data_IF_054124184334
#
_entry.id   IF_054124184334
#
_cell.length_a   1.000
_cell.length_b   1.000
_cell.length_c   1.000
_cell.angle_alpha   90.00
_cell.angle_beta   90.00
_cell.angle_gamma   90.00
#
_symmetry.space_group_name_H-M   'P 1'
#
loop_
_entity.id
_entity.type
_entity.pdbx_description
1 polymer ?
#
# COMPACT_ATOMS: atom_id res chain seq x y z
N UNK A 1 -0.57 22.27 -13.08
CA UNK A 1 -0.82 21.12 -12.42
C UNK A 1 0.26 21.25 -11.01
N UNK A 2 0.02 20.89 -9.97
CA UNK A 2 0.88 20.44 -8.66
C UNK A 2 1.79 19.64 -8.68
N UNK A 3 1.91 18.81 -9.49
CA UNK A 3 3.05 17.54 -9.48
C UNK A 3 3.32 17.13 -11.27
N UNK A 4 4.44 16.83 -11.05
CA UNK A 4 4.89 15.97 -11.82
C UNK A 4 5.01 14.74 -12.71
N UNK A 5 5.16 14.31 -13.60
CA UNK A 5 5.13 13.23 -14.14
C UNK A 5 5.58 11.35 -13.33
N UNK A 6 6.71 11.72 -12.29
CA UNK A 6 7.29 11.12 -11.52
C UNK A 6 7.31 11.13 -10.05
N UNK A 7 6.34 12.33 -9.54
CA UNK A 7 6.12 12.68 -7.71
C UNK A 7 5.67 11.55 -7.69
N UNK A 8 6.24 11.78 -5.93
CA UNK A 8 5.35 10.68 -4.94
C UNK A 8 3.96 11.24 -4.40
N UNK A 9 2.84 11.17 -4.35
CA UNK A 9 1.74 11.00 -3.46
C UNK A 9 1.30 10.63 -2.49
N UNK A 10 1.27 11.54 -1.32
CA UNK A 10 0.75 11.17 -0.29
C UNK A 10 -0.68 11.21 0.25
N UNK A 11 -1.34 10.07 0.52
CA UNK A 11 -2.91 10.51 1.13
C UNK A 11 -2.88 9.60 2.65
N UNK A 12 -2.50 10.83 3.61
CA UNK A 12 -2.63 10.30 4.83
C UNK A 12 -4.46 9.76 5.63
N UNK A 13 -5.08 10.22 4.70
CA UNK A 13 -6.58 9.86 4.98
C UNK A 13 -7.36 8.77 3.51
N UNK A 14 -6.63 7.73 3.32
CA UNK A 14 -7.11 7.17 2.19
C UNK A 14 -8.29 6.91 1.69
N UNK A 15 -9.04 6.60 2.87
CA UNK A 15 -10.40 6.12 3.48
C UNK A 15 -10.14 5.19 1.90
N UNK A 16 -12.01 5.01 1.07
CA UNK A 16 -11.77 4.19 0.13
C UNK A 16 -10.36 3.88 -0.67
N UNK A 17 -9.89 4.67 -0.93
CA UNK A 17 -8.47 5.10 -1.75
C UNK A 17 -8.04 5.47 -2.91
N UNK A 18 -9.43 6.26 -3.00
CA UNK A 18 -9.92 7.20 -4.49
C UNK A 18 -8.47 8.10 -5.33
N UNK A 19 -7.46 8.24 -4.08
CA UNK A 19 -6.27 8.80 -4.67
C UNK A 19 -5.25 7.71 -5.28
N UNK A 20 -5.19 6.61 -4.95
CA UNK A 20 -4.58 5.28 -5.63
C UNK A 20 -5.01 5.34 -7.12
N UNK A 21 -6.30 5.29 -7.20
CA UNK A 21 -6.52 5.11 -8.16
C UNK A 21 -6.66 5.94 -9.69
N UNK A 22 -6.50 7.61 -8.85
CA UNK A 22 -6.62 8.58 -9.64
C UNK A 22 -5.11 8.62 -10.03
N UNK A 23 -4.40 8.22 -9.65
CA UNK A 23 -3.10 8.19 -9.63
C UNK A 23 -2.37 6.97 -11.00
N UNK A 24 -2.95 5.57 -10.93
CA UNK A 24 -2.67 4.45 -11.80
C UNK A 24 -3.83 4.96 -13.00
N UNK A 25 -4.54 5.97 -13.21
CA UNK A 25 -5.49 6.13 -13.86
C UNK A 25 -4.80 7.40 -14.84
N UNK A 26 -4.10 8.25 -14.31
CA UNK A 26 -3.62 9.75 -14.88
C UNK A 26 -2.21 9.03 -15.19
N UNK A 27 -1.54 8.07 -14.92
CA UNK A 27 -0.01 7.17 -15.37
C UNK A 27 -0.53 6.43 -16.83
N UNK A 28 -1.27 5.74 -16.70
CA UNK A 28 -2.22 5.52 -17.83
C UNK A 28 -2.32 6.10 -19.08
N UNK A 29 -3.12 7.27 -18.61
CA UNK A 29 -3.20 8.26 -19.87
C UNK A 29 -2.39 9.47 -20.00
N UNK A 30 -1.16 9.52 -19.60
CA UNK A 30 -0.25 10.69 -19.47
C UNK A 30 1.46 9.50 -19.75
N UNK A 31 1.29 8.43 -19.54
CA UNK A 31 2.49 7.39 -19.50
C UNK A 31 3.63 7.45 -17.92
N UNK A 32 2.76 8.46 -17.02
CA UNK A 32 3.57 8.69 -15.86
C UNK A 32 3.66 7.57 -15.62
N UNK A 33 4.85 7.87 -13.93
CA UNK A 33 5.59 7.28 -12.83
C UNK A 33 5.54 7.34 -11.58
N UNK A 34 3.83 8.34 -11.50
CA UNK A 34 3.63 8.27 -10.21
C UNK A 34 3.39 7.44 -9.65
N UNK A 35 3.94 7.68 -8.08
CA UNK A 35 3.96 6.72 -7.03
C UNK A 35 2.83 7.45 -6.25
N UNK A 36 2.54 6.50 -4.93
CA UNK A 36 1.57 6.99 -4.09
C UNK A 36 1.79 6.06 -2.88
N UNK A 37 1.89 6.81 -1.64
CA UNK A 37 1.64 5.45 -0.52
C UNK A 37 0.52 6.77 0.00
N UNK A 38 -0.68 5.27 0.45
CA UNK A 38 -2.05 5.30 1.22
C UNK A 38 -2.15 4.95 2.91
N UNK A 39 -2.77 6.16 3.65
CA UNK A 39 -2.45 5.68 5.05
C UNK A 39 -3.79 5.87 5.51
N UNK A 40 -4.21 4.43 6.58
CA UNK A 40 -5.77 4.20 6.96
C UNK A 40 -5.17 3.52 8.24
N UNK A 41 -5.92 4.42 8.92
CA UNK A 41 -5.94 3.60 10.10
C UNK A 41 -6.99 2.99 11.33
N UNK A 42 -8.21 2.65 10.19
CA UNK A 42 -8.92 1.30 10.42
C UNK A 42 -8.51 0.07 9.80
N UNK A 43 -8.44 -0.43 10.48
CA UNK A 43 -7.64 -2.21 9.46
C UNK A 43 -8.17 -2.44 9.18
N UNK A 44 -9.57 -2.97 9.15
CA UNK A 44 -10.78 -3.26 8.34
C UNK A 44 -10.63 -2.22 7.06
N UNK A 45 -10.89 -0.98 7.30
CA UNK A 45 -11.22 -0.24 5.80
C UNK A 45 -10.04 -0.66 4.95
N UNK A 46 -8.64 -0.52 5.56
CA UNK A 46 -7.60 -0.63 5.17
C UNK A 46 -6.98 -1.62 4.20
N UNK A 47 -7.56 -2.50 4.87
CA UNK A 47 -7.59 -4.16 3.84
C UNK A 47 -8.76 -4.33 3.22
N UNK A 48 -9.77 -4.19 3.29
CA UNK A 48 -10.95 -5.13 2.83
C UNK A 48 -11.77 -3.92 2.01
N UNK A 49 -11.50 -2.39 2.24
CA UNK A 49 -11.94 -1.43 1.07
C UNK A 49 -10.70 -0.62 0.25
N UNK A 50 -9.34 -0.09 1.37
CA UNK A 50 -9.16 0.39 0.61
C UNK A 50 -7.88 -0.48 -0.66
N UNK A 51 -7.35 -1.49 0.27
CA UNK A 51 -6.48 -2.36 -0.86
C UNK A 51 -7.44 -2.98 -1.66
N UNK A 52 -8.05 -3.62 -1.46
CA UNK A 52 -9.16 -4.20 -2.59
C UNK A 52 -9.60 -3.84 -3.81
N UNK A 53 -10.07 -2.04 -2.86
CA UNK A 53 -10.08 -1.65 -4.55
C UNK A 53 -8.75 -0.96 -5.19
N UNK A 54 -8.07 -0.45 -4.55
CA UNK A 54 -6.96 -0.08 -5.39
C UNK A 54 -6.60 -1.69 -6.45
N UNK A 55 -6.30 -2.53 -5.59
CA UNK A 55 -6.25 -4.26 -6.26
C UNK A 55 -7.25 -4.65 -7.74
N UNK A 56 -7.67 -3.89 -7.22
CA UNK A 56 -9.26 -4.17 -8.72
C UNK A 56 -9.07 -2.67 -9.99
N UNK A 57 -8.62 -2.04 -9.08
CA UNK A 57 -8.32 -0.98 -10.17
C UNK A 57 -6.88 -1.22 -10.97
N UNK A 58 -5.89 -2.13 -10.73
CA UNK A 58 -4.65 -2.54 -11.24
C UNK A 58 -4.85 -3.52 -11.69
N UNK A 59 -5.78 -4.34 -11.36
CA UNK A 59 -5.74 -6.21 -12.28
C UNK A 59 -7.06 -6.22 -12.61
N UNK A 60 -8.12 -5.03 -12.77
CA UNK A 60 -9.40 -4.94 -13.40
C UNK A 60 -10.31 -5.81 -12.89
N UNK A 61 -11.67 -5.59 -13.17
CA UNK A 61 -12.96 -6.35 -12.27
C UNK A 61 -13.72 -6.60 -13.44
N UNK A 62 -15.33 -7.07 -12.88
CA UNK A 62 -15.98 -7.35 -13.40
C UNK A 62 -16.87 -6.38 -12.45
N UNK A 63 -17.82 -5.34 -13.68
CA UNK A 63 -18.97 -3.89 -12.85
C UNK A 63 -20.00 -4.82 -11.90
N UNK A 64 -20.84 -3.95 -11.24
CA UNK A 64 -22.52 -4.39 -10.85
C UNK A 64 -23.39 -5.47 -11.92
N UNK A 65 -22.94 -4.71 -13.63
CA UNK A 65 -23.46 -4.76 -14.50
C UNK A 65 -23.12 -6.25 -15.40
N UNK A 66 -22.28 -6.94 -14.39
CA UNK A 66 -21.70 -7.78 -15.49
C UNK A 66 -20.08 -7.71 -16.21
N UNK A 67 -20.33 -6.33 -17.02
CA UNK A 67 -19.57 -6.40 -17.89
C UNK A 67 -17.54 -5.96 -16.99
N UNK A 68 -17.16 -6.25 -17.65
CA UNK A 68 -15.76 -6.64 -17.87
C UNK A 68 -14.63 -4.94 -17.44
N UNK A 69 -14.16 -4.54 -16.68
CA UNK A 69 -13.63 -3.34 -16.53
C UNK A 69 -11.55 -3.62 -16.66
N UNK A 70 -11.41 -3.14 -17.66
CA UNK A 70 -9.72 -3.51 -17.76
C UNK A 70 -8.95 -2.96 -16.81
N UNK A 71 -7.71 -3.68 -16.16
CA UNK A 71 -6.92 -2.72 -15.31
C UNK A 71 -5.93 -1.85 -15.96
N UNK A 72 -5.65 -0.80 -14.56
CA UNK A 72 -5.00 0.29 -15.35
C UNK A 72 -3.21 0.14 -15.05
N UNK A 73 -3.29 -1.33 -14.58
CA UNK A 73 -1.74 -1.67 -14.64
C UNK A 73 -1.62 -1.07 -13.36
N UNK A 74 0.21 -1.40 -13.12
CA UNK A 74 0.80 -0.82 -11.92
C UNK A 74 0.48 -2.05 -10.88
N UNK A 75 0.85 -1.43 -9.38
CA UNK A 75 0.51 -1.89 -8.57
C UNK A 75 0.74 -1.51 -7.10
N UNK A 76 0.99 -2.26 -6.18
CA UNK A 76 0.87 -1.88 -4.43
C UNK A 76 1.31 -3.11 -3.87
N UNK A 77 2.35 -2.38 -2.64
CA UNK A 77 2.39 -3.46 -1.15
C UNK A 77 1.60 -2.96 0.00
N UNK A 78 0.76 -3.83 0.20
CA UNK A 78 -0.13 -3.54 1.81
C UNK A 78 0.99 -4.09 2.58
N UNK A 79 0.86 -2.72 3.42
CA UNK A 79 2.06 -2.51 5.06
C UNK A 79 1.07 -2.35 5.79
N UNK A 80 1.49 -3.13 7.40
CA UNK A 80 0.93 -2.56 8.57
C UNK A 80 1.86 -2.19 9.24
N UNK A 81 1.83 -0.91 10.19
CA UNK A 81 2.58 -0.72 11.47
C UNK A 81 2.62 -1.92 12.22
N UNK A 82 3.71 -2.15 13.39
CA UNK A 82 3.55 -3.13 14.67
C UNK A 82 2.50 -2.11 15.49
N UNK A 83 2.28 -3.05 16.40
CA UNK A 83 1.18 -2.13 17.12
C UNK A 83 2.12 -1.32 18.51
N UNK A 84 3.39 -1.96 17.89
CA UNK A 84 4.09 -1.18 19.14
C UNK A 84 6.21 -1.15 18.64
N UNK A 85 6.88 -0.35 18.28
CA UNK A 85 8.13 -0.12 17.84
C UNK A 85 8.91 -1.01 17.74
N UNK A 86 9.62 -2.09 17.40
CA UNK A 86 11.14 -2.51 17.48
C UNK A 86 11.91 -2.33 18.65
N UNK A 87 12.27 -0.94 18.14
CA UNK A 87 13.05 -0.71 19.12
C UNK A 87 12.54 0.39 20.23
N UNK A 88 13.20 0.49 21.59
CA UNK A 88 12.93 1.49 22.54
C UNK A 88 13.35 3.05 22.36
N UNK A 89 13.07 4.23 23.50
CA UNK A 89 13.75 5.04 23.15
C UNK A 89 15.36 5.33 22.79
N UNK A 90 15.98 3.96 23.35
CA UNK A 90 17.86 4.34 23.62
C UNK A 90 17.92 3.27 22.31
N UNK A 91 16.90 3.14 21.87
CA UNK A 91 17.41 2.75 20.25
C UNK A 91 17.63 1.03 20.08
N UNK A 92 17.54 0.07 21.69
CA UNK A 92 17.43 -1.09 21.79
C UNK A 92 16.55 -2.11 21.14
N UNK A 93 16.61 -3.08 20.65
CA UNK A 93 15.60 -4.03 20.77
C UNK A 93 14.53 -4.16 21.86
N UNK A 94 13.31 -4.11 21.73
CA UNK A 94 12.32 -4.39 23.25
C UNK A 94 12.53 -6.17 23.59
N UNK A 95 12.76 -5.97 24.92
CA UNK A 95 12.99 -7.00 25.44
C UNK A 95 11.80 -8.38 25.00
N UNK A 96 10.60 -7.82 25.17
CA UNK A 96 9.44 -8.70 24.69
C UNK A 96 9.35 -8.83 22.77
N UNK A 97 10.04 -8.54 22.37
CA UNK A 97 10.23 -8.67 21.01
C UNK A 97 10.84 -10.90 20.48
N UNK A 98 9.68 -10.81 20.08
CA UNK A 98 9.76 -12.37 19.28
C UNK A 98 10.78 -12.25 18.22
N UNK A 99 11.33 -13.58 18.04
CA UNK A 99 12.37 -14.17 16.80
C UNK A 99 11.54 -13.80 15.55
N UNK A 100 10.02 -14.31 15.19
CA UNK A 100 9.36 -13.86 14.26
C UNK A 100 8.92 -12.56 13.90
N UNK A 101 9.18 -11.62 15.04
CA UNK A 101 8.65 -9.89 14.51
C UNK A 101 10.22 -9.56 14.09
N UNK A 102 10.77 -9.85 14.93
CA UNK A 102 12.42 -9.77 14.29
C UNK A 102 12.70 -10.15 12.68
N UNK A 103 12.49 -10.97 12.57
CA UNK A 103 12.64 -11.88 11.12
C UNK A 103 11.78 -11.02 10.35
N UNK A 104 10.54 -10.85 10.50
CA UNK A 104 9.69 -9.90 9.28
C UNK A 104 10.46 -8.56 9.18
N UNK A 105 11.00 -7.93 10.14
CA UNK A 105 11.31 -6.38 10.12
C UNK A 105 12.93 -6.63 9.36
N UNK A 106 13.70 -7.90 9.36
CA UNK A 106 14.91 -8.19 8.75
C UNK A 106 14.43 -8.53 7.58
N UNK A 107 13.57 -9.32 7.08
CA UNK A 107 12.73 -9.56 5.34
C UNK A 107 12.61 -8.03 4.95
N UNK A 108 11.96 -7.37 5.46
CA UNK A 108 11.20 -6.20 5.48
C UNK A 108 12.41 -5.59 5.00
N UNK A 109 13.55 -5.13 5.78
CA UNK A 109 14.54 -4.21 5.57
C UNK A 109 15.88 -4.86 4.53
N UNK A 110 15.51 -5.68 4.43
CA UNK A 110 16.52 -6.47 2.84
C UNK A 110 15.87 -6.93 1.49
N UNK A 111 14.90 -6.81 1.60
CA UNK A 111 13.56 -7.19 0.14
C UNK A 111 13.15 -6.15 -0.12
N UNK A 112 12.54 -5.00 0.94
CA UNK A 112 11.45 -4.38 1.09
C UNK A 112 10.17 -4.63 0.49
N UNK A 113 10.26 -5.89 0.24
CA UNK A 113 9.15 -6.72 1.01
C UNK A 113 8.24 -6.91 2.01
N UNK A 114 7.19 -6.82 2.01
CA UNK A 114 6.10 -7.90 3.76
C UNK A 114 7.05 -9.39 3.77
N UNK A 115 7.34 -10.11 4.90
CA UNK A 115 7.43 -11.20 4.96
C UNK A 115 6.14 -11.92 4.93
N UNK A 116 5.75 -13.05 3.82
CA UNK A 116 4.92 -13.93 3.57
C UNK A 116 5.22 -15.21 4.08
N UNK A 117 4.66 -15.64 5.68
CA UNK A 117 5.42 -17.07 5.75
C UNK A 117 5.03 -17.90 4.67
N UNK A 118 5.99 -19.39 4.48
CA UNK A 118 5.49 -20.19 3.27
C UNK A 118 4.45 -21.31 4.32
#
# INVERSE_FOLDING_TARGET
MATDKDSLILDSFAGSGTTGHAVLKQNAEDGGQRRFILVEMDAAIARDVTAERVRRVAQGYTNAKGEPVAGLGGGFQFCRLSAEPLFDADGQIRRDVRFAQLAEFVWFVETGSGYTQP
#
